data_IF_326273806871
#
_entry.id   IF_326273806871
#
_cell.length_a   1.000
_cell.length_b   1.000
_cell.length_c   1.000
_cell.angle_alpha   90.00
_cell.angle_beta   90.00
_cell.angle_gamma   90.00
#
_symmetry.space_group_name_H-M   'P 1'
#
loop_
_entity.id
_entity.type
_entity.pdbx_description
1 polymer ?
#
# COMPACT_ATOMS: atom_id res chain seq x y z
N UNK A 1 -1.75 20.49 24.02
CA UNK A 1 -1.43 20.13 25.24
C UNK A 1 -2.96 20.59 26.46
N UNK A 2 -2.55 19.85 27.65
CA UNK A 2 -4.01 20.38 28.53
C UNK A 2 -3.18 21.61 29.20
N UNK A 3 -3.59 23.05 29.36
CA UNK A 3 -2.71 23.57 30.78
C UNK A 3 -4.09 23.53 32.21
N UNK A 4 -3.37 23.06 32.62
CA UNK A 4 -3.83 24.10 34.07
C UNK A 4 -3.89 24.96 34.38
N UNK A 5 -4.96 26.14 34.70
CA UNK A 5 -4.90 27.25 34.80
C UNK A 5 -5.30 26.97 36.33
N UNK A 6 -4.66 27.45 37.23
CA UNK A 6 -5.29 27.91 39.22
C UNK A 6 -5.61 29.15 39.41
N UNK A 7 -6.54 29.08 39.86
CA UNK A 7 -7.89 30.22 39.96
C UNK A 7 -8.29 29.91 41.40
N UNK A 8 -8.43 31.28 42.00
CA UNK A 8 -9.19 31.54 43.84
C UNK A 8 -10.13 29.99 44.17
N UNK A 9 -10.71 30.02 43.00
CA UNK A 9 -11.90 28.86 43.36
C UNK A 9 -11.78 27.18 43.20
N UNK A 10 -10.52 26.89 42.38
CA UNK A 10 -10.09 25.76 41.64
C UNK A 10 -9.56 25.61 40.89
N UNK A 11 -8.86 24.21 40.16
CA UNK A 11 -8.39 24.53 39.04
C UNK A 11 -8.85 23.79 38.12
N UNK A 12 -9.11 24.65 36.89
CA UNK A 12 -9.76 24.55 35.98
C UNK A 12 -8.85 24.15 34.58
N UNK A 13 -9.15 22.67 33.70
CA UNK A 13 -8.59 22.34 32.42
C UNK A 13 -8.78 23.26 31.33
N UNK A 14 -7.87 24.07 30.49
CA UNK A 14 -8.07 24.29 29.53
C UNK A 14 -7.27 23.98 28.40
N UNK A 15 -7.58 23.62 27.15
CA UNK A 15 -7.24 23.30 25.83
C UNK A 15 -7.22 24.65 25.06
N UNK A 16 -6.01 25.02 24.17
CA UNK A 16 -6.59 26.63 23.16
C UNK A 16 -6.58 25.62 22.25
N UNK A 17 -6.39 24.27 21.61
CA UNK A 17 -6.51 23.88 20.47
C UNK A 17 -8.15 22.76 20.51
N UNK A 18 -8.86 23.38 19.85
CA UNK A 18 -10.51 22.05 20.20
C UNK A 18 -10.92 22.01 18.57
N UNK A 19 -11.59 21.05 18.59
CA UNK A 19 -12.35 20.61 17.25
C UNK A 19 -13.88 20.26 17.80
N UNK A 20 -14.61 21.02 16.74
CA UNK A 20 -15.71 20.99 16.81
C UNK A 20 -16.22 19.95 16.03
N UNK A 21 -16.73 18.50 16.94
CA UNK A 21 -17.09 17.17 16.10
C UNK A 21 -18.36 17.04 17.31
N UNK A 22 -18.77 15.95 16.31
CA UNK A 22 -20.36 15.03 16.54
C UNK A 22 -19.70 13.90 17.46
N UNK A 23 -20.77 13.08 18.77
CA UNK A 23 -20.47 11.70 18.96
C UNK A 23 -20.46 10.76 17.87
N UNK A 24 -21.87 11.22 17.09
CA UNK A 24 -21.55 9.89 15.61
C UNK A 24 -20.52 10.19 14.95
N UNK A 25 -19.63 11.22 14.41
CA UNK A 25 -18.47 11.18 13.90
C UNK A 25 -17.11 10.70 14.51
N UNK A 26 -17.45 10.86 16.08
CA UNK A 26 -16.49 10.38 16.95
C UNK A 26 -16.29 8.66 16.36
N UNK A 27 -17.85 8.56 16.69
CA UNK A 27 -17.80 6.79 16.37
C UNK A 27 -17.43 5.92 15.28
N UNK A 28 -17.96 6.96 14.19
CA UNK A 28 -17.52 6.50 13.10
C UNK A 28 -16.26 6.08 12.72
N UNK A 29 -14.94 7.35 13.03
CA UNK A 29 -13.89 7.22 12.87
C UNK A 29 -13.34 6.02 13.78
N UNK A 30 -13.56 5.83 15.37
CA UNK A 30 -13.20 4.62 15.84
C UNK A 30 -13.59 3.14 15.54
N UNK A 31 -14.55 2.77 14.97
CA UNK A 31 -14.77 1.68 13.67
C UNK A 31 -14.33 1.76 13.23
N UNK A 32 -13.96 2.96 12.04
CA UNK A 32 -12.58 2.57 10.77
C UNK A 32 -11.17 2.24 11.48
N UNK A 33 -10.77 3.00 12.50
CA UNK A 33 -9.58 2.17 13.12
C UNK A 33 -10.01 0.91 13.49
N UNK A 34 -10.73 0.57 14.10
CA UNK A 34 -11.04 -0.96 14.37
C UNK A 34 -11.15 -1.64 13.26
N UNK A 35 -11.51 -1.54 12.48
CA UNK A 35 -11.34 -2.29 10.92
C UNK A 35 -10.60 -2.05 10.38
N UNK A 36 -9.30 -1.21 10.68
CA UNK A 36 -8.31 -1.16 9.86
C UNK A 36 -7.14 -2.22 9.32
N UNK A 37 -7.20 -3.01 10.57
CA UNK A 37 -6.35 -4.46 9.84
C UNK A 37 -6.77 -5.27 9.20
N UNK A 38 -7.99 -5.41 9.68
CA UNK A 38 -8.98 -6.32 8.38
C UNK A 38 -9.27 -5.68 6.94
N UNK A 39 -9.61 -4.07 7.10
CA UNK A 39 -9.79 -3.65 5.62
C UNK A 39 -8.11 -3.58 4.52
N UNK A 40 -6.95 -3.26 5.77
CA UNK A 40 -5.92 -2.68 5.58
C UNK A 40 -5.98 -0.96 4.84
N UNK A 41 -7.28 -0.56 4.68
CA UNK A 41 -7.25 0.99 4.56
C UNK A 41 -7.44 1.95 5.43
N UNK A 42 -6.02 2.51 5.21
CA UNK A 42 -5.43 3.53 5.81
C UNK A 42 -6.59 4.68 6.11
N UNK A 43 -7.19 5.14 7.62
CA UNK A 43 -8.00 6.60 7.87
C UNK A 43 -7.29 7.46 7.09
N UNK A 44 -8.00 8.53 6.25
CA UNK A 44 -8.17 9.71 6.20
C UNK A 44 -7.33 10.73 7.51
N UNK A 45 -6.13 10.92 7.50
CA UNK A 45 -5.69 11.48 8.35
C UNK A 45 -5.04 13.08 8.44
N UNK A 46 -5.37 13.91 7.37
CA UNK A 46 -5.06 15.29 6.75
C UNK A 46 -4.03 16.39 8.41
N UNK A 47 -3.48 16.73 7.93
CA UNK A 47 -2.16 17.44 8.72
C UNK A 47 -2.95 18.39 9.63
N UNK A 48 -2.72 18.24 11.31
CA UNK A 48 -3.65 18.91 12.20
C UNK A 48 -4.98 18.47 12.13
N UNK A 49 -5.41 17.86 11.73
CA UNK A 49 -6.91 17.38 11.73
C UNK A 49 -6.89 16.74 13.31
N UNK A 50 -8.61 16.89 13.29
CA UNK A 50 -8.92 15.92 14.62
C UNK A 50 -8.67 14.49 14.34
N UNK A 51 -9.23 13.93 12.97
CA UNK A 51 -9.24 12.45 12.45
C UNK A 51 -7.51 12.33 13.14
N UNK A 52 -6.88 12.64 12.94
CA UNK A 52 -5.12 12.44 13.01
C UNK A 52 -5.09 12.01 14.51
N UNK A 53 -5.37 13.20 15.55
CA UNK A 53 -5.23 13.10 16.61
C UNK A 53 -6.03 12.22 18.01
N UNK A 54 -6.87 11.89 16.78
CA UNK A 54 -7.74 10.84 17.51
C UNK A 54 -7.31 9.46 17.37
N UNK A 55 -6.86 9.22 15.75
CA UNK A 55 -6.00 8.12 15.11
C UNK A 55 -4.87 7.84 16.35
N UNK A 56 -4.15 8.64 16.49
CA UNK A 56 -2.86 8.93 17.62
C UNK A 56 -3.16 7.85 18.92
N UNK A 57 -4.26 8.80 19.46
CA UNK A 57 -4.47 8.37 20.43
C UNK A 57 -5.10 7.15 20.59
N UNK A 58 -6.21 6.56 19.64
CA UNK A 58 -6.68 5.45 19.71
C UNK A 58 -5.51 3.95 19.69
N UNK A 59 -4.24 4.40 18.98
CA UNK A 59 -3.18 3.56 18.47
C UNK A 59 -2.28 3.28 20.17
N UNK A 60 -2.46 4.14 20.86
CA UNK A 60 -1.59 4.72 22.12
C UNK A 60 -2.38 3.84 23.41
N UNK A 61 -3.74 3.24 23.35
CA UNK A 61 -4.73 2.76 24.19
C UNK A 61 -5.03 1.51 23.42
N UNK A 62 -4.22 0.76 22.35
CA UNK A 62 -4.39 -0.73 21.76
C UNK A 62 -3.57 -1.57 22.34
N UNK A 63 -4.45 -2.41 23.21
CA UNK A 63 -4.22 -3.93 24.12
C UNK A 63 -2.64 -4.60 23.01
N UNK A 64 -1.74 -4.62 23.97
CA UNK A 64 -0.29 -5.17 23.32
C UNK A 64 -0.42 -5.85 22.17
N UNK A 65 -1.70 -7.42 22.00
CA UNK A 65 -2.10 -7.94 21.79
C UNK A 65 -2.47 -8.02 20.26
N UNK A 66 -3.00 -6.49 19.91
CA UNK A 66 -3.72 -5.94 18.93
C UNK A 66 -2.78 -5.17 18.27
N UNK A 67 -1.47 -4.95 19.09
CA UNK A 67 -0.54 -4.14 18.16
C UNK A 67 -0.03 -4.77 16.53
N UNK A 68 -0.07 -6.20 16.93
CA UNK A 68 0.69 -7.21 15.47
C UNK A 68 -0.75 -7.17 15.18
N UNK A 69 -0.60 -7.87 13.81
CA UNK A 69 -1.72 -8.17 13.02
C UNK A 69 -1.33 -9.09 12.05
N UNK A 70 -1.59 -10.34 11.50
CA UNK A 70 -0.89 -10.93 10.08
C UNK A 70 -1.73 -10.31 9.06
N UNK A 71 -1.02 -10.18 8.11
CA UNK A 71 -1.47 -9.75 6.12
C UNK A 71 -1.61 -11.32 5.60
N UNK A 72 -2.73 -11.08 5.06
CA UNK A 72 -2.96 -11.97 4.38
C UNK A 72 -2.26 -12.51 2.97
N UNK A 73 -1.24 -12.96 3.29
CA UNK A 73 -0.27 -13.79 1.86
C UNK A 73 -1.64 -15.02 0.80
N UNK A 74 -1.12 -13.98 -0.24
CA UNK A 74 -1.86 -15.10 -1.18
C UNK A 74 -0.45 -16.06 -1.87
N UNK A 75 -0.34 -17.27 -1.51
CA UNK A 75 1.15 -17.92 -2.23
C UNK A 75 0.78 -18.92 -2.87
N UNK A 76 1.35 -19.21 -4.17
CA UNK A 76 1.04 -20.15 -5.07
C UNK A 76 2.70 -20.84 -5.65
N UNK A 77 2.45 -21.55 -6.50
CA UNK A 77 4.07 -22.41 -7.30
C UNK A 77 5.21 -21.20 -7.33
N UNK A 78 4.38 -20.27 -7.73
CA UNK A 78 5.32 -18.98 -8.20
C UNK A 78 5.84 -18.29 -7.20
N UNK A 79 5.78 -18.26 -5.85
CA UNK A 79 5.74 -17.64 -5.03
C UNK A 79 4.29 -16.69 -4.36
N UNK A 80 4.63 -15.52 -3.53
CA UNK A 80 3.38 -14.96 -2.83
C UNK A 80 3.11 -13.30 -3.14
N UNK A 81 1.88 -13.46 -3.42
CA UNK A 81 1.70 -11.80 -3.37
C UNK A 81 0.50 -11.19 -1.87
N UNK A 82 1.18 -10.55 -1.08
CA UNK A 82 0.85 -9.76 -0.31
C UNK A 82 0.46 -7.98 -0.23
N UNK A 83 -0.80 -7.73 -0.18
CA UNK A 83 -1.38 -6.33 0.24
C UNK A 83 -1.42 -6.22 1.19
N UNK A 84 -0.33 -4.94 1.37
CA UNK A 84 -0.08 -4.30 2.98
C UNK A 84 -0.72 -3.17 3.30
N UNK A 85 -1.43 -2.49 2.72
CA UNK A 85 -2.11 -1.28 2.54
C UNK A 85 -2.87 -0.06 1.43
N UNK A 86 -3.43 -0.20 1.66
CA UNK A 86 -4.67 0.24 1.12
C UNK A 86 -5.02 1.86 1.70
N UNK A 87 -5.59 3.32 0.77
CA UNK A 87 -6.21 4.18 0.88
C UNK A 87 -7.54 4.30 0.45
N UNK A 88 -8.23 5.30 0.32
CA UNK A 88 -9.69 5.56 -0.38
C UNK A 88 -8.85 6.24 -1.63
N UNK A 89 -8.14 7.48 -1.82
CA UNK A 89 -7.98 8.03 -2.67
C UNK A 89 -6.73 7.74 -3.32
N UNK A 90 -5.69 7.26 -3.07
CA UNK A 90 -3.95 7.03 -3.15
C UNK A 90 -4.03 5.55 -3.51
N UNK A 91 -4.69 4.59 -4.24
CA UNK A 91 -4.16 3.64 -3.98
C UNK A 91 -3.46 2.27 -3.36
N UNK A 92 -2.56 1.43 -3.48
CA UNK A 92 -2.17 0.36 -2.87
C UNK A 92 -1.76 0.08 -2.69
N UNK A 93 -0.76 -0.29 -1.84
CA UNK A 93 0.95 -1.14 -1.64
C UNK A 93 0.61 -2.35 -1.31
N UNK A 94 1.62 -3.36 -1.95
CA UNK A 94 1.58 -4.58 -1.97
C UNK A 94 2.85 -4.84 -2.25
N UNK A 95 3.19 -6.31 -1.76
CA UNK A 95 4.38 -7.18 -1.83
C UNK A 95 4.35 -8.02 -2.32
N UNK A 96 5.37 -8.49 -3.58
CA UNK A 96 5.20 -9.70 -4.00
C UNK A 96 6.70 -9.94 -4.24
N UNK A 97 6.82 -11.43 -4.06
CA UNK A 97 7.76 -12.63 -3.85
C UNK A 97 7.78 -13.56 -4.97
N UNK A 98 8.87 -13.43 -5.30
CA UNK A 98 9.27 -14.33 -6.95
C UNK A 98 10.18 -15.25 -6.40
N UNK A 99 9.78 -16.69 -6.59
CA UNK A 99 11.00 -17.90 -6.80
C UNK A 99 11.61 -18.01 -7.73
N UNK A 100 12.60 -18.50 -7.80
CA UNK A 100 14.05 -18.37 -9.12
C UNK A 100 13.22 -18.77 -9.61
N UNK A 101 13.70 -17.83 -11.36
CA UNK A 101 13.45 -18.15 -12.39
C UNK A 101 11.47 -17.34 -12.52
N UNK A 102 10.61 -16.88 -12.11
CA UNK A 102 9.68 -16.78 -12.65
C UNK A 102 9.70 -15.52 -13.16
N UNK A 103 8.29 -15.63 -13.91
CA UNK A 103 7.81 -14.63 -14.62
C UNK A 103 6.32 -14.60 -14.16
N UNK A 104 6.23 -13.07 -13.40
CA UNK A 104 5.04 -12.70 -13.31
C UNK A 104 4.16 -11.28 -13.95
N UNK A 105 3.31 -10.93 -14.31
CA UNK A 105 2.79 -9.82 -14.90
C UNK A 105 1.74 -10.46 -16.50
N UNK A 106 2.52 -10.16 -17.37
CA UNK A 106 1.86 -10.43 -18.64
C UNK A 106 0.67 -10.25 -18.72
N UNK A 107 0.70 -9.27 -18.86
CA UNK A 107 -0.60 -8.08 -18.37
C UNK A 107 -0.06 -6.48 -19.01
N UNK A 108 -2.03 -5.97 -19.47
CA UNK A 108 -1.91 -4.57 -19.12
C UNK A 108 -2.69 -3.58 -18.65
N UNK A 109 -2.92 -2.52 -19.04
CA UNK A 109 -3.95 -1.43 -18.10
C UNK A 109 -4.43 -0.43 -18.68
N UNK A 110 -5.72 0.39 -18.90
CA UNK A 110 -6.50 1.24 -19.47
C UNK A 110 -5.62 2.68 -18.83
N UNK A 111 -5.89 2.47 -17.43
CA UNK A 111 -6.08 3.88 -16.92
C UNK A 111 -4.85 4.01 -15.90
N UNK A 112 -5.37 2.50 -14.74
CA UNK A 112 -4.34 2.36 -13.70
C UNK A 112 -2.95 2.30 -14.17
N UNK A 113 -1.90 2.88 -13.23
CA UNK A 113 -0.27 2.83 -13.63
C UNK A 113 -0.11 2.06 -12.01
N UNK A 114 1.19 2.03 -12.58
CA UNK A 114 1.87 0.91 -11.19
C UNK A 114 3.47 1.56 -11.04
N UNK A 115 3.73 1.09 -9.72
CA UNK A 115 5.22 1.24 -10.34
C UNK A 115 5.96 0.06 -8.90
N UNK A 116 6.96 -0.59 -9.84
CA UNK A 116 7.50 -1.78 -8.92
C UNK A 116 8.95 -1.16 -8.78
N UNK A 117 9.56 -1.58 -7.64
CA UNK A 117 10.85 -0.91 -6.49
C UNK A 117 11.08 -2.61 -5.69
N UNK A 118 11.94 -2.99 -6.80
CA UNK A 118 13.21 -3.94 -6.45
C UNK A 118 13.74 -3.83 -4.94
N UNK A 119 13.93 -4.52 -4.01
CA UNK A 119 14.31 -4.61 -2.88
C UNK A 119 15.03 -5.73 -2.69
N UNK A 120 14.78 -6.50 -3.15
CA UNK A 120 15.93 -7.70 -2.73
C UNK A 120 16.40 -8.42 -4.04
N UNK A 121 16.72 -9.36 -4.78
CA UNK A 121 17.09 -9.97 -5.75
C UNK A 121 17.26 -9.28 -6.50
N UNK A 122 18.04 -10.16 -7.68
CA UNK A 122 18.07 -9.11 -9.25
C UNK A 122 16.56 -9.53 -10.53
N UNK A 123 16.20 -8.50 -10.86
CA UNK A 123 14.78 -9.04 -11.97
C UNK A 123 15.33 -8.21 -13.09
N UNK A 124 14.51 -8.89 -14.31
CA UNK A 124 14.04 -8.01 -15.53
C UNK A 124 12.75 -7.92 -15.01
N UNK A 125 12.48 -6.51 -15.79
CA UNK A 125 11.00 -6.14 -15.62
C UNK A 125 11.27 -5.76 -17.42
N UNK A 126 9.54 -6.02 -18.26
CA UNK A 126 9.79 -6.02 -19.75
C UNK A 126 8.41 -5.21 -19.94
N UNK A 127 8.73 -4.48 -20.66
CA UNK A 127 7.35 -3.53 -21.41
C UNK A 127 7.19 -3.47 -22.59
N UNK A 128 5.89 -3.68 -22.95
CA UNK A 128 6.22 -3.90 -24.78
C UNK A 128 4.91 -2.88 -24.81
N UNK A 129 4.88 -1.94 -25.72
CA UNK A 129 3.16 -1.05 -26.45
C UNK A 129 2.33 -1.53 -26.83
N UNK A 130 1.04 -1.66 -26.47
CA UNK A 130 -0.02 -2.92 -27.49
C UNK A 130 -0.08 -1.89 -28.84
N UNK A 131 0.22 -3.40 -29.63
CA UNK A 131 0.58 -3.50 -31.26
C UNK A 131 2.01 -3.04 -31.53
N UNK A 132 2.81 -2.94 -30.74
CA UNK A 132 4.60 -2.52 -31.24
C UNK A 132 4.99 -3.76 -30.51
N UNK A 133 5.99 -4.23 -31.48
CA UNK A 133 7.23 -5.45 -31.29
C UNK A 133 7.97 -4.55 -30.46
N UNK A 134 8.43 -3.84 -30.14
CA UNK A 134 9.92 -3.18 -29.32
C UNK A 134 9.42 -3.41 -28.17
N UNK A 135 10.59 -4.03 -27.08
CA UNK A 135 10.32 -4.18 -25.76
C UNK A 135 11.70 -3.48 -25.26
N UNK A 136 10.52 -2.83 -24.15
CA UNK A 136 12.21 -2.14 -23.25
C UNK A 136 12.47 -3.01 -21.86
N UNK A 137 13.22 -3.15 -21.86
CA UNK A 137 14.48 -3.78 -20.97
C UNK A 137 14.72 -2.97 -19.33
N UNK A 138 14.63 -3.16 -17.71
CA UNK A 138 14.90 -2.77 -17.27
C UNK A 138 15.29 -3.31 -16.07
N UNK A 139 17.02 -3.44 -16.43
CA UNK A 139 17.59 -4.31 -15.12
C UNK A 139 17.30 -4.47 -13.99
N UNK A 140 17.12 -4.56 -12.81
CA UNK A 140 16.51 -3.84 -11.48
C UNK A 140 17.23 -5.01 -10.41
N UNK A 141 17.69 -4.29 -8.87
CA UNK A 141 18.04 -5.25 -8.15
C UNK A 141 17.64 -4.79 -6.87
N UNK A 142 18.64 -5.52 -5.59
CA UNK A 142 18.16 -4.62 -4.30
C UNK A 142 19.40 -4.17 -4.24
N UNK A 143 20.47 -3.85 -4.62
CA UNK A 143 21.64 -3.65 -4.31
C UNK A 143 21.71 -2.01 -5.06
N UNK A 144 20.54 -1.76 -5.68
CA UNK A 144 20.13 -0.34 -6.49
C UNK A 144 18.96 -0.07 -6.43
N UNK A 145 18.11 0.43 -5.36
CA UNK A 145 16.81 0.71 -5.60
C UNK A 145 16.22 1.58 -6.42
N UNK A 146 15.46 1.18 -7.50
CA UNK A 146 14.99 1.78 -8.51
C UNK A 146 13.14 1.57 -8.53
N UNK A 147 12.77 3.01 -8.68
CA UNK A 147 11.24 2.93 -9.25
C UNK A 147 11.04 2.74 -10.40
N UNK A 148 10.60 1.83 -11.61
CA UNK A 148 10.11 1.34 -12.96
C UNK A 148 8.48 1.71 -13.19
N UNK A 149 8.07 2.49 -13.97
CA UNK A 149 6.37 3.23 -13.85
C UNK A 149 6.16 1.56 -14.87
N UNK A 150 5.09 1.28 -14.26
CA UNK A 150 4.15 0.58 -15.25
C UNK A 150 3.01 1.34 -16.15
N UNK A 151 3.51 1.32 -17.30
CA UNK A 151 3.04 2.22 -18.51
C UNK A 151 1.57 1.83 -18.60
N UNK A 152 0.80 2.63 -18.52
CA UNK A 152 -1.08 2.28 -19.11
C UNK A 152 -0.56 2.14 -20.92
N UNK A 153 -1.25 0.53 -21.26
CA UNK A 153 -1.41 1.18 -22.53
C UNK A 153 0.16 0.27 -23.29
N UNK A 154 1.02 -0.09 -22.04
CA UNK A 154 2.12 -1.21 -22.02
C UNK A 154 2.28 -2.35 -21.44
N UNK A 155 1.69 -3.99 -22.52
CA UNK A 155 2.11 -5.35 -21.30
C UNK A 155 3.04 -4.74 -20.87
N UNK A 156 3.29 -5.85 -19.25
CA UNK A 156 4.70 -6.03 -18.81
C UNK A 156 4.48 -7.39 -18.17
N UNK A 157 5.90 -7.77 -17.74
CA UNK A 157 6.28 -8.38 -16.92
C UNK A 157 7.37 -8.33 -15.97
N UNK A 158 7.85 -8.80 -15.00
CA UNK A 158 8.70 -9.28 -14.16
C UNK A 158 9.13 -10.41 -14.24
N UNK A 159 10.15 -10.50 -14.30
CA UNK A 159 11.38 -12.12 -14.08
C UNK A 159 12.47 -12.17 -13.21
N UNK A 160 12.39 -12.99 -12.01
CA UNK A 160 13.15 -13.07 -11.36
C UNK A 160 14.54 -13.65 -12.11
N UNK A 161 16.06 -12.99 -12.24
CA UNK A 161 16.81 -13.82 -13.21
C UNK A 161 17.52 -14.57 -12.31
N UNK A 162 17.41 -14.94 -10.76
CA UNK A 162 18.28 -16.16 -9.92
C UNK A 162 17.53 -17.04 -10.21
N UNK A 163 18.66 -18.27 -9.72
CA UNK A 163 18.39 -19.71 -10.15
C UNK A 163 18.34 -20.03 -8.56
N UNK A 164 18.67 -19.42 -7.54
CA UNK A 164 18.86 -19.82 -5.58
C UNK A 164 17.61 -18.36 -5.29
N UNK A 165 17.99 -17.53 -5.94
CA UNK A 165 17.34 -16.42 -4.29
C UNK A 165 16.05 -15.95 -5.00
N UNK A 166 15.48 -15.71 -3.85
CA UNK A 166 13.71 -14.63 -4.25
C UNK A 166 13.87 -13.39 -4.88
N UNK A 167 13.21 -12.95 -5.64
CA UNK A 167 13.11 -11.69 -5.97
C UNK A 167 12.06 -10.98 -4.90
N UNK A 168 12.34 -10.32 -4.48
CA UNK A 168 11.00 -9.42 -3.89
C UNK A 168 11.21 -7.72 -4.47
N UNK A 169 9.59 -7.93 -4.68
CA UNK A 169 9.28 -6.20 -5.29
C UNK A 169 8.35 -6.11 -4.31
N UNK A 170 8.43 -4.34 -4.01
CA UNK A 170 7.34 -3.46 -3.81
C UNK A 170 6.57 -3.19 -4.71
N UNK A 171 4.96 -2.94 -4.94
CA UNK A 171 4.42 -2.60 -5.83
C UNK A 171 3.72 -1.24 -5.04
N UNK A 172 3.18 -0.16 -5.97
CA UNK A 172 2.44 0.51 -5.61
C UNK A 172 1.03 0.87 -7.19
N UNK A 173 -0.31 0.92 -6.55
CA UNK A 173 -0.79 1.26 -7.87
C UNK A 173 -1.78 2.35 -7.61
N UNK A 174 -1.86 3.13 -8.51
CA UNK A 174 -2.66 4.12 -8.01
C UNK A 174 -4.45 4.03 -8.02
N UNK A 175 -5.03 2.80 -7.49
CA UNK A 175 -6.07 2.13 -7.28
C UNK A 175 -6.18 0.92 -7.16
N UNK A 176 -7.12 0.95 -5.73
CA UNK A 176 -7.43 -0.55 -5.48
C UNK A 176 -7.89 -1.54 -5.99
N UNK A 177 -7.66 -2.81 -6.05
CA UNK A 177 -7.62 -3.93 -7.36
C UNK A 177 -9.16 -3.82 -6.63
N UNK A 178 -10.62 -4.38 -8.03
CA UNK A 178 -11.85 -4.29 -8.17
C UNK A 178 -12.24 -5.49 -9.17
N UNK A 179 -12.14 -6.35 -8.00
CA UNK A 179 -12.56 -7.52 -8.97
C UNK A 179 -14.01 -7.68 -10.25
N UNK A 180 -14.89 -6.39 -10.13
CA UNK A 180 -15.53 -6.36 -10.36
C UNK A 180 -15.08 -5.42 -12.16
N UNK A 181 -14.20 -5.01 -11.48
CA UNK A 181 -13.47 -3.78 -13.04
C UNK A 181 -12.29 -3.85 -12.94
N UNK A 182 -11.21 -5.09 -12.96
CA UNK A 182 -9.97 -4.77 -12.59
C UNK A 182 -8.74 -4.45 -13.54
N UNK A 183 -9.61 -3.45 -14.69
CA UNK A 183 -8.51 -2.32 -15.89
C UNK A 183 -7.28 -3.29 -15.72
N UNK A 184 -7.19 -5.29 -15.79
CA UNK A 184 -6.10 -5.78 -15.99
C UNK A 184 -6.69 -6.76 -17.26
N UNK A 185 -5.87 -6.68 -18.38
CA UNK A 185 -6.19 -7.40 -19.23
C UNK A 185 -4.93 -8.40 -19.99
N UNK A 186 -4.62 -10.12 -20.13
CA UNK A 186 -3.82 -10.54 -20.26
C UNK A 186 -3.10 -10.51 -21.69
N UNK A 187 -2.27 -10.17 -21.55
CA UNK A 187 -1.26 -10.17 -23.09
C UNK A 187 0.13 -10.59 -22.86
N UNK A 188 0.82 -11.55 -23.27
CA UNK A 188 2.15 -11.80 -23.05
C UNK A 188 3.06 -10.68 -23.77
N UNK A 189 4.60 -10.32 -23.31
CA UNK A 189 5.17 -9.02 -23.46
C UNK A 189 6.27 -9.47 -25.19
N UNK A 190 6.59 -11.03 -24.84
CA UNK A 190 7.35 -11.67 -25.83
C UNK A 190 6.20 -12.56 -26.80
#
# INVERSE_FOLDING_TARGET
GVNAISVENGNFCTSFNTHKVTLGRIVELLESFKNQPATLVMPEIPFNSFEKKLYSTYLSYLPKEKVIFDLKMNEDDRGSFTELLKTENCGQFSINISKPGIVKGQHWHHTKWEFFIVVAGKGLIQQRKIGSDEILNFYVSGDKIQAVHMLPGYTHNIINLSETENLVTVMWANENFNPNMPDTFFEVVE
#
